data_IF_571887760278
#
_entry.id   IF_571887760278
#
_cell.length_a   1.000
_cell.length_b   1.000
_cell.length_c   1.000
_cell.angle_alpha   90.00
_cell.angle_beta   90.00
_cell.angle_gamma   90.00
#
_symmetry.space_group_name_H-M   'P 1'
#
loop_
_entity.id
_entity.type
_entity.pdbx_description
1 polymer ?
#
# COMPACT_ATOMS: atom_id res chain seq x y z
N UNK A 1 -18.77 -24.43 -29.03
CA UNK A 1 -17.55 -24.05 -28.35
C UNK A 1 -17.15 -22.92 -27.73
N UNK A 2 -17.94 -21.75 -27.64
CA UNK A 2 -17.35 -20.62 -27.39
C UNK A 2 -17.43 -20.25 -26.18
N UNK A 3 -16.14 -20.49 -25.22
CA UNK A 3 -16.06 -20.48 -24.32
C UNK A 3 -14.42 -20.26 -23.98
N UNK A 4 -14.13 -19.60 -25.17
CA UNK A 4 -12.49 -18.88 -24.96
C UNK A 4 -12.45 -17.28 -25.07
N UNK A 5 -13.50 -16.61 -25.31
CA UNK A 5 -13.65 -15.47 -25.29
C UNK A 5 -13.94 -14.36 -23.90
N UNK A 6 -14.25 -14.94 -22.97
CA UNK A 6 -14.60 -14.97 -21.41
C UNK A 6 -12.87 -14.92 -20.99
N UNK A 7 -12.65 -15.94 -20.82
CA UNK A 7 -11.41 -16.27 -19.91
C UNK A 7 -10.16 -15.34 -19.84
N UNK A 8 -10.06 -14.96 -21.60
CA UNK A 8 -9.03 -13.90 -22.16
C UNK A 8 -9.36 -12.59 -21.67
N UNK A 9 -10.45 -12.15 -21.31
CA UNK A 9 -10.69 -10.64 -21.01
C UNK A 9 -10.74 -10.54 -19.27
N UNK A 10 -11.07 -11.93 -18.75
CA UNK A 10 -10.86 -11.93 -17.24
C UNK A 10 -9.56 -11.84 -16.65
N UNK A 11 -8.56 -12.41 -17.91
CA UNK A 11 -7.03 -12.65 -17.19
C UNK A 11 -6.13 -11.23 -17.03
N UNK A 12 -6.91 -10.26 -18.01
CA UNK A 12 -6.08 -8.97 -17.93
C UNK A 12 -6.58 -7.70 -16.83
N UNK A 13 -8.24 -8.56 -16.43
CA UNK A 13 -8.87 -7.74 -15.66
C UNK A 13 -8.13 -8.40 -14.02
N UNK A 14 -8.29 -9.43 -14.47
CA UNK A 14 -7.23 -9.80 -12.77
C UNK A 14 -6.03 -9.24 -12.29
N UNK A 15 -5.17 -9.43 -14.08
CA UNK A 15 -3.46 -8.44 -13.75
C UNK A 15 -3.85 -6.97 -13.08
N UNK A 16 -4.51 -6.16 -13.77
CA UNK A 16 -5.03 -4.62 -13.52
C UNK A 16 -5.20 -5.00 -12.02
N UNK A 17 -5.92 -5.84 -11.25
CA UNK A 17 -6.68 -5.58 -10.19
C UNK A 17 -5.35 -6.10 -9.19
N UNK A 18 -4.71 -6.85 -9.64
CA UNK A 18 -3.08 -7.48 -8.76
C UNK A 18 -2.49 -6.07 -8.66
N UNK A 19 -2.05 -5.65 -9.71
CA UNK A 19 -1.43 -4.25 -10.29
C UNK A 19 -1.90 -3.14 -9.34
N UNK A 20 -3.47 -3.03 -9.17
CA UNK A 20 -3.99 -1.72 -8.19
C UNK A 20 -3.83 -2.12 -6.33
N UNK A 21 -4.42 -3.33 -6.58
CA UNK A 21 -3.42 -3.75 -5.20
C UNK A 21 -2.26 -3.46 -4.74
N UNK A 22 -1.60 -3.94 -5.43
CA UNK A 22 0.10 -4.08 -5.36
C UNK A 22 0.29 -2.51 -4.90
N UNK A 23 -0.17 -1.55 -5.84
CA UNK A 23 0.13 -0.06 -5.67
C UNK A 23 -0.75 0.38 -4.46
N UNK A 24 -1.90 -0.04 -4.06
CA UNK A 24 -2.84 0.02 -2.56
C UNK A 24 -2.14 -0.60 -1.29
N UNK A 25 -1.23 -1.71 -1.29
CA UNK A 25 -0.68 -2.08 -0.36
C UNK A 25 0.36 -1.73 -0.17
N UNK A 26 1.49 -0.72 -1.27
CA UNK A 26 2.58 -0.19 -0.47
C UNK A 26 2.11 1.38 -0.31
N UNK A 27 1.40 1.93 -0.81
CA UNK A 27 0.03 2.86 -0.62
C UNK A 27 0.33 2.95 1.40
N UNK A 28 -0.56 2.50 1.49
CA UNK A 28 -1.05 2.02 3.14
C UNK A 28 0.44 1.64 3.86
N UNK A 29 1.50 1.20 3.28
CA UNK A 29 2.59 0.72 4.21
C UNK A 29 2.88 2.05 3.85
N UNK A 30 3.51 2.81 3.38
CA UNK A 30 3.85 4.40 3.31
C UNK A 30 3.83 5.16 3.65
N UNK A 31 2.31 5.28 3.85
CA UNK A 31 1.42 6.38 4.50
C UNK A 31 1.24 6.09 6.32
N UNK A 32 1.55 4.40 6.68
CA UNK A 32 1.92 4.24 8.29
C UNK A 32 3.06 4.54 8.42
N UNK A 33 4.16 4.36 8.07
CA UNK A 33 5.32 4.25 8.40
C UNK A 33 5.84 5.79 8.34
N UNK A 34 5.27 6.39 6.98
CA UNK A 34 6.06 7.88 6.90
C UNK A 34 5.43 8.92 7.74
N UNK A 35 4.09 8.58 7.94
CA UNK A 35 3.29 9.81 9.18
C UNK A 35 3.41 9.35 10.82
N UNK A 36 3.82 8.10 10.62
CA UNK A 36 4.49 7.94 12.23
C UNK A 36 5.61 8.08 12.54
N UNK A 37 6.51 8.11 12.01
CA UNK A 37 8.16 8.45 11.91
C UNK A 37 8.10 10.29 11.55
N UNK A 38 6.82 10.80 11.08
CA UNK A 38 7.55 12.05 12.04
C UNK A 38 7.28 12.39 13.20
N UNK A 39 8.31 12.81 13.99
CA UNK A 39 8.32 13.37 15.49
C UNK A 39 8.28 14.76 15.26
N UNK A 40 8.00 15.02 16.26
CA UNK A 40 7.30 16.33 17.02
C UNK A 40 7.97 17.46 16.70
N UNK A 41 10.08 17.28 16.40
CA UNK A 41 10.38 18.75 15.72
C UNK A 41 10.28 18.40 13.92
N UNK A 42 10.57 17.47 13.68
CA UNK A 42 10.23 17.45 12.09
C UNK A 42 9.22 18.22 11.80
N UNK A 43 7.91 17.53 12.53
CA UNK A 43 6.39 18.47 12.27
C UNK A 43 6.66 20.09 12.47
N UNK A 44 7.24 20.64 13.64
CA UNK A 44 7.66 21.80 13.72
C UNK A 44 8.61 22.56 12.91
N UNK A 45 9.47 22.19 11.77
CA UNK A 45 10.11 22.40 10.94
C UNK A 45 9.08 22.15 9.49
N UNK A 46 8.49 21.20 9.07
CA UNK A 46 7.64 21.63 8.51
C UNK A 46 6.80 22.61 8.01
N UNK A 47 5.93 22.82 9.49
CA UNK A 47 5.29 24.40 9.85
C UNK A 47 6.01 25.57 9.61
N UNK A 48 7.21 25.67 10.16
CA UNK A 48 8.40 27.21 10.07
C UNK A 48 8.55 27.20 8.43
N UNK A 49 8.89 25.47 7.71
CA UNK A 49 9.23 26.16 6.40
C UNK A 49 7.79 26.57 5.31
N UNK A 50 6.95 26.70 6.30
CA UNK A 50 5.54 26.96 5.14
C UNK A 50 5.00 25.45 4.32
N UNK A 51 5.79 24.51 4.25
CA UNK A 51 5.16 23.29 3.83
C UNK A 51 3.52 23.19 3.40
N UNK A 52 3.43 23.28 2.27
CA UNK A 52 1.73 23.35 2.06
C UNK A 52 1.07 22.12 2.64
N UNK A 53 1.48 20.78 2.44
CA UNK A 53 0.96 19.60 2.98
C UNK A 53 0.87 19.63 4.64
N UNK A 54 1.53 20.62 5.38
CA UNK A 54 1.30 20.61 7.24
C UNK A 54 0.20 20.33 7.51
N UNK A 55 -0.98 21.41 6.60
CA UNK A 55 -2.21 21.53 7.85
C UNK A 55 -2.58 20.22 7.48
N UNK A 56 -2.64 19.57 6.37
CA UNK A 56 -3.11 18.07 6.34
C UNK A 56 -2.31 17.06 7.31
N UNK A 57 -1.57 16.92 6.97
CA UNK A 57 -0.45 16.53 7.77
C UNK A 57 -0.96 16.44 9.62
N UNK A 58 -0.83 17.28 10.12
CA UNK A 58 -0.94 17.79 11.23
C UNK A 58 -2.40 17.58 11.68
N UNK A 59 -3.35 17.95 10.37
CA UNK A 59 -5.27 17.21 11.04
C UNK A 59 -5.26 15.68 10.97
N UNK A 60 -4.42 15.03 9.97
CA UNK A 60 -3.84 13.37 10.34
C UNK A 60 -3.63 13.04 11.43
N UNK A 61 -2.36 13.14 11.85
CA UNK A 61 -1.53 13.05 13.26
C UNK A 61 -2.65 13.90 14.48
N UNK A 62 -3.45 14.21 14.53
CA UNK A 62 -4.26 15.21 15.44
C UNK A 62 -4.97 13.89 15.78
N UNK A 63 -6.06 13.05 15.45
CA UNK A 63 -6.77 11.61 15.42
C UNK A 63 -5.81 10.68 15.23
N UNK A 64 -4.15 10.50 15.72
CA UNK A 64 -3.36 9.37 15.44
C UNK A 64 -3.75 7.91 15.43
N UNK A 65 -4.82 7.65 16.69
CA UNK A 65 -5.18 6.19 17.09
C UNK A 65 -6.33 6.30 16.05
N UNK A 66 -7.13 6.81 15.29
CA UNK A 66 -7.61 6.84 14.66
C UNK A 66 -7.42 6.29 13.21
N UNK A 67 -6.17 7.15 12.92
CA UNK A 67 -5.50 7.07 11.56
C UNK A 67 -4.71 5.46 11.18
N UNK A 68 -4.06 5.29 12.87
CA UNK A 68 -3.20 4.40 12.90
C UNK A 68 -4.01 2.51 12.39
N UNK A 69 -5.30 3.12 13.13
CA UNK A 69 -6.35 1.77 12.90
C UNK A 69 -6.84 1.24 11.61
N UNK A 70 -6.92 3.08 10.84
CA UNK A 70 -7.80 3.12 9.56
C UNK A 70 -6.49 2.70 8.38
N UNK A 71 -5.35 3.03 8.78
CA UNK A 71 -4.50 2.33 7.63
C UNK A 71 -3.99 0.81 7.93
N UNK A 72 -3.72 0.67 9.28
CA UNK A 72 -3.37 -1.38 9.62
C UNK A 72 -4.58 -1.81 8.93
N UNK A 73 -5.78 -1.46 8.98
CA UNK A 73 -7.05 -1.97 8.23
C UNK A 73 -6.74 -2.07 6.74
N UNK A 74 -7.05 -1.07 6.35
CA UNK A 74 -6.62 -0.34 4.86
C UNK A 74 -5.38 -1.39 4.46
N UNK A 75 -4.01 -1.63 5.27
CA UNK A 75 -3.42 -2.65 4.43
C UNK A 75 -3.49 -4.03 4.56
N UNK A 76 -4.06 -4.64 5.70
CA UNK A 76 -4.51 -6.06 6.02
C UNK A 76 -5.38 -6.54 4.79
N UNK A 77 -6.13 -5.64 4.73
CA UNK A 77 -7.26 -5.80 3.86
C UNK A 77 -6.57 -6.11 2.61
N UNK A 78 -6.04 -4.99 2.15
CA UNK A 78 -5.66 -4.88 0.64
C UNK A 78 -4.48 -6.14 0.59
N UNK A 79 -3.75 -6.43 1.21
CA UNK A 79 -2.89 -7.40 1.30
C UNK A 79 -3.61 -8.99 1.27
N UNK A 80 -4.69 -9.12 2.40
CA UNK A 80 -5.39 -10.42 2.15
C UNK A 80 -6.39 -10.57 0.55
N UNK A 81 -6.16 -9.27 0.36
CA UNK A 81 -6.92 -9.41 -1.40
C UNK A 81 -6.64 -9.53 -2.48
N UNK A 82 -5.10 -8.99 -2.29
CA UNK A 82 -3.28 -9.18 -3.32
C UNK A 82 -3.25 -10.89 -3.21
N UNK A 83 -2.68 -11.65 -1.76
CA UNK A 83 -2.31 -12.83 -1.43
C UNK A 83 -3.38 -14.12 -2.48
N UNK A 84 -4.89 -13.35 -1.92
CA UNK A 84 -5.64 -14.45 -2.15
C UNK A 84 -6.05 -14.49 -4.01
N UNK A 85 -5.90 -13.14 -4.64
CA UNK A 85 -6.24 -13.13 -5.88
C UNK A 85 -4.53 -13.13 -6.91
N UNK A 86 -3.82 -13.27 -5.99
CA UNK A 86 -2.41 -13.86 -6.91
C UNK A 86 -1.99 -15.54 -6.45
N UNK A 87 -2.76 -15.95 -5.62
CA UNK A 87 -2.64 -17.31 -5.18
C UNK A 87 -3.33 -18.26 -6.17
N UNK A 88 -4.75 -17.61 -6.57
CA UNK A 88 -5.59 -18.02 -7.47
C UNK A 88 -5.27 -17.81 -8.97
N UNK A 89 -4.36 -17.08 -9.52
CA UNK A 89 -3.80 -17.18 -10.55
C UNK A 89 -2.55 -17.63 -10.71
N UNK A 90 -2.21 -17.81 -9.53
CA UNK A 90 -0.59 -18.34 -10.14
C UNK A 90 -1.24 -19.71 -9.84
N UNK A 91 -2.20 -20.61 -8.89
CA UNK A 91 -2.67 -21.87 -8.80
C UNK A 91 -2.69 -22.40 -10.40
N UNK A 92 -3.65 -21.55 -11.56
CA UNK A 92 -4.20 -21.66 -12.46
C UNK A 92 -3.21 -21.60 -13.79
N UNK A 93 -1.74 -21.25 -13.17
CA UNK A 93 -0.87 -20.75 -14.18
C UNK A 93 0.47 -21.92 -14.13
N UNK A 94 0.22 -22.49 -12.65
CA UNK A 94 1.36 -23.35 -12.07
C UNK A 94 0.65 -24.95 -12.32
N UNK A 95 1.90 -25.99 -13.11
CA UNK A 95 1.69 -27.05 -13.05
C UNK A 95 1.31 -28.13 -11.65
N UNK A 96 0.94 -29.25 -11.56
CA UNK A 96 0.12 -29.56 -10.04
C UNK A 96 1.47 -29.70 -9.18
N UNK A 97 2.82 -30.16 -9.67
CA UNK A 97 4.00 -30.55 -8.81
C UNK A 97 4.48 -28.86 -8.18
N UNK A 98 4.51 -27.65 -8.67
CA UNK A 98 4.93 -26.49 -8.69
C UNK A 98 4.09 -25.46 -7.82
N UNK A 99 2.96 -25.46 -7.45
CA UNK A 99 1.74 -25.17 -6.91
C UNK A 99 2.00 -24.94 -5.76
N UNK A 100 2.64 -26.19 -4.74
CA UNK A 100 3.19 -26.15 -3.33
C UNK A 100 4.16 -24.93 -2.79
N UNK A 101 4.99 -24.83 -3.67
CA UNK A 101 6.05 -24.26 -3.53
C UNK A 101 6.16 -22.80 -3.75
N UNK A 102 5.19 -22.19 -5.50
CA UNK A 102 5.37 -21.03 -5.75
C UNK A 102 4.32 -20.39 -4.54
N UNK A 103 3.04 -20.53 -4.34
CA UNK A 103 2.87 -19.70 -3.11
C UNK A 103 2.97 -19.25 -1.76
N UNK A 104 4.15 -19.86 -1.13
CA UNK A 104 4.81 -19.43 0.18
C UNK A 104 5.77 -18.15 -0.67
N UNK A 105 6.35 -18.81 -1.93
CA UNK A 105 7.45 -17.68 -2.49
C UNK A 105 6.69 -16.58 -3.12
N UNK A 106 5.10 -16.07 -3.51
CA UNK A 106 4.89 -15.09 -3.80
C UNK A 106 4.15 -14.53 -3.06
N UNK A 107 3.91 -14.94 -1.87
CA UNK A 107 2.93 -14.39 -0.40
C UNK A 107 4.35 -13.45 0.31
N UNK A 108 5.64 -14.23 0.10
CA UNK A 108 6.81 -13.42 0.92
C UNK A 108 6.97 -12.89 0.19
N UNK A 109 7.37 -12.78 -1.21
CA UNK A 109 7.21 -11.59 -2.40
C UNK A 109 6.75 -10.19 -1.96
N UNK A 110 5.13 -10.61 -1.75
CA UNK A 110 4.49 -9.30 -1.75
C UNK A 110 4.39 -8.94 -0.20
N UNK A 111 4.75 -9.63 0.90
CA UNK A 111 4.92 -9.46 2.08
C UNK A 111 6.29 -8.18 2.31
N UNK A 112 7.22 -8.55 1.38
CA UNK A 112 8.73 -7.89 1.26
C UNK A 112 8.88 -6.84 0.14
N UNK A 113 8.21 -7.22 -0.59
CA UNK A 113 8.43 -5.88 -1.92
C UNK A 113 7.18 -4.82 -1.35
N UNK A 114 5.56 -5.63 -0.70
CA UNK A 114 4.52 -4.53 -0.58
C UNK A 114 4.09 -3.71 0.59
N UNK A 115 4.80 -4.39 1.60
CA UNK A 115 5.06 -3.79 3.36
C UNK A 115 6.56 -3.64 3.93
N UNK A 116 7.34 -4.64 3.72
CA UNK A 116 8.83 -4.04 4.75
C UNK A 116 9.24 -3.37 4.16
N UNK A 117 10.06 -3.33 2.77
CA UNK A 117 10.37 -2.66 1.92
C UNK A 117 9.66 -1.21 2.15
N UNK A 118 8.92 -1.01 1.70
CA UNK A 118 7.97 0.68 1.66
C UNK A 118 7.49 0.55 2.90
N UNK A 119 7.58 -0.28 4.40
CA UNK A 119 7.56 0.50 5.94
C UNK A 119 9.08 1.27 5.99
N UNK A 120 10.25 0.29 5.65
CA UNK A 120 11.36 0.51 5.57
C UNK A 120 11.62 2.04 5.05
N UNK A 121 11.56 2.05 3.66
CA UNK A 121 11.11 3.53 3.16
C UNK A 121 10.57 4.71 3.77
N UNK A 122 9.45 4.64 4.41
CA UNK A 122 8.77 5.02 4.69
C UNK A 122 9.34 6.29 6.37
N UNK A 123 10.21 5.15 7.46
CA UNK A 123 10.64 5.06 8.70
C UNK A 123 11.96 6.49 8.22
N UNK A 124 12.60 5.61 6.57
CA UNK A 124 13.92 6.59 6.54
C UNK A 124 13.73 7.95 5.64
N UNK A 125 12.73 8.13 5.18
CA UNK A 125 12.82 9.53 3.97
C UNK A 125 11.04 9.92 4.90
N UNK A 126 10.78 10.14 6.18
CA UNK A 126 9.58 10.13 6.69
C UNK A 126 8.92 12.05 6.03
N UNK A 127 10.05 13.06 5.82
CA UNK A 127 9.98 14.06 5.36
C UNK A 127 9.55 13.93 4.15
N UNK A 128 9.84 13.09 3.23
CA UNK A 128 9.85 13.28 1.44
C UNK A 128 8.33 12.56 1.02
N UNK A 129 7.85 11.42 2.36
CA UNK A 129 7.21 10.53 2.00
C UNK A 129 5.90 11.12 2.63
N UNK A 130 5.84 11.46 3.70
CA UNK A 130 4.49 11.93 4.88
C UNK A 130 4.00 13.20 3.64
N UNK A 131 4.37 14.36 3.29
CA UNK A 131 3.74 15.03 2.50
C UNK A 131 3.44 14.28 1.13
N UNK A 132 4.08 13.11 0.34
CA UNK A 132 3.64 12.55 -0.17
C UNK A 132 2.41 11.92 -0.62
N UNK A 133 2.32 11.20 0.63
CA UNK A 133 0.82 9.67 0.81
C UNK A 133 -0.10 11.15 1.72
N UNK A 134 0.14 12.04 2.16
CA UNK A 134 -1.02 13.11 2.17
C UNK A 134 -2.02 13.30 1.31
N UNK A 135 -1.32 13.08 0.07
CA UNK A 135 -2.20 14.20 -1.31
C UNK A 135 -1.92 15.72 -1.00
N UNK A 136 -3.22 16.13 -1.94
CA UNK A 136 -2.87 17.49 -2.30
C UNK A 136 -3.53 18.63 -1.08
N UNK A 137 -3.27 19.20 -0.39
CA UNK A 137 -3.72 20.39 0.88
C UNK A 137 -5.52 20.93 -0.10
N UNK A 138 -6.79 20.15 0.32
CA UNK A 138 -7.66 20.58 0.27
C UNK A 138 -7.63 22.49 0.46
N UNK A 139 -7.55 23.24 -0.53
CA UNK A 139 -7.92 24.50 -0.46
C UNK A 139 -9.17 25.11 0.41
N UNK A 140 -9.18 24.66 1.28
CA UNK A 140 -9.92 25.91 2.20
C UNK A 140 -10.20 27.45 1.99
N UNK A 141 -10.69 27.81 0.45
CA UNK A 141 -10.63 29.36 0.55
C UNK A 141 -12.32 29.47 1.55
#
# INVERSE_FOLDING_TARGET
>A
MRGGSFLEIEAPLRLYLVFFLFWGLVFFALSEASLFSLGRLRLRRMKEEGNPRYPLIASLLSRPRRLIISLLIGNETVNVALSSLTAALFIGLAGDRAKWAAIPVVVMGILLLGEALPKTLGVRYPDRIAPLVAGQPLRAG
#
